data_IF_777660039522
#
_entry.id   IF_777660039522
#
_cell.length_a   1.000
_cell.length_b   1.000
_cell.length_c   1.000
_cell.angle_alpha   90.00
_cell.angle_beta   90.00
_cell.angle_gamma   90.00
#
_symmetry.space_group_name_H-M   'P 1'
#
loop_
_entity.id
_entity.type
_entity.pdbx_description
1 polymer ?
#
# COMPACT_ATOMS: atom_id res chain seq x y z
N UNK A 1 41.04 13.03 -17.07
CA UNK A 1 39.78 13.64 -17.64
C UNK A 1 38.65 12.32 -17.38
N UNK A 2 39.31 11.00 -17.75
CA UNK A 2 38.55 9.81 -16.74
C UNK A 2 37.62 9.74 -15.96
N UNK A 3 38.21 10.19 -14.54
CA UNK A 3 37.99 9.91 -13.20
C UNK A 3 36.50 10.76 -13.11
N UNK A 4 36.52 12.54 -13.79
CA UNK A 4 35.79 13.29 -13.31
C UNK A 4 34.49 12.80 -14.51
N UNK A 5 34.49 12.31 -15.52
CA UNK A 5 33.19 11.61 -16.42
C UNK A 5 32.53 10.54 -15.63
N UNK A 6 33.71 9.54 -14.75
CA UNK A 6 32.90 8.51 -13.87
C UNK A 6 32.08 8.78 -12.98
N UNK A 7 32.61 9.91 -12.48
CA UNK A 7 31.80 10.38 -10.98
C UNK A 7 30.73 10.69 -11.54
N UNK A 8 30.23 11.56 -12.65
CA UNK A 8 29.53 12.04 -13.28
C UNK A 8 28.60 11.12 -13.34
N UNK A 9 28.82 9.81 -14.67
CA UNK A 9 27.76 9.05 -14.53
C UNK A 9 27.61 8.27 -13.22
N UNK A 10 27.93 7.88 -12.63
CA UNK A 10 27.58 7.41 -11.29
C UNK A 10 26.55 8.34 -10.67
N UNK A 11 26.79 9.51 -10.75
CA UNK A 11 25.84 10.48 -10.02
C UNK A 11 24.35 10.26 -10.97
N UNK A 12 24.72 10.43 -12.40
CA UNK A 12 23.80 10.48 -12.93
C UNK A 12 22.59 9.34 -13.21
N UNK A 13 22.97 8.43 -13.06
CA UNK A 13 22.81 6.84 -13.12
C UNK A 13 21.98 6.75 -11.71
N UNK A 14 22.38 7.31 -10.70
CA UNK A 14 21.27 7.41 -9.37
C UNK A 14 19.89 8.49 -9.36
N UNK A 15 20.24 9.37 -10.14
CA UNK A 15 19.00 10.74 -10.42
C UNK A 15 18.39 9.85 -11.20
N UNK A 16 18.30 8.77 -11.84
CA UNK A 16 17.45 8.21 -12.61
C UNK A 16 16.53 7.57 -12.44
N UNK A 17 17.24 6.55 -10.92
CA UNK A 17 16.54 5.74 -10.15
C UNK A 17 15.37 6.15 -9.08
N UNK A 18 15.02 7.68 -8.96
CA UNK A 18 14.81 8.36 -7.92
C UNK A 18 13.13 8.92 -8.48
N UNK A 19 12.85 8.10 -8.94
CA UNK A 19 11.30 8.58 -9.61
C UNK A 19 10.29 7.67 -8.75
N UNK A 20 9.64 7.96 -7.77
CA UNK A 20 8.77 7.50 -6.62
C UNK A 20 7.41 7.65 -7.22
N UNK A 21 6.33 6.81 -7.55
CA UNK A 21 5.19 7.14 -7.59
C UNK A 21 4.23 7.50 -6.62
N UNK A 22 3.18 8.28 -6.54
CA UNK A 22 2.32 8.83 -5.88
C UNK A 22 1.15 7.79 -5.94
N UNK A 23 1.06 7.01 -5.16
CA UNK A 23 0.23 5.91 -5.13
C UNK A 23 -0.77 5.82 -3.85
N UNK A 24 -2.35 5.95 -4.39
CA UNK A 24 -3.52 6.24 -3.63
C UNK A 24 -4.29 4.79 -3.57
N UNK A 25 -4.99 4.33 -2.31
CA UNK A 25 -5.35 3.32 -1.87
C UNK A 25 -6.55 3.58 -1.21
N UNK A 26 -7.92 2.93 -1.23
CA UNK A 26 -9.37 3.03 -0.15
C UNK A 26 -9.13 1.82 0.05
N UNK A 27 -9.70 1.75 1.28
CA UNK A 27 -9.95 0.39 2.37
C UNK A 27 -11.14 0.61 3.39
N UNK A 28 -12.10 0.41 2.76
CA UNK A 28 -13.50 0.16 3.79
C UNK A 28 -13.39 -0.62 4.86
N UNK A 29 -13.63 -0.69 6.00
CA UNK A 29 -13.48 -1.40 7.16
C UNK A 29 -15.15 -1.44 7.56
N UNK A 30 -15.58 -2.80 7.13
CA UNK A 30 -17.02 -3.38 8.34
C UNK A 30 -16.44 -4.15 9.33
N UNK A 31 -17.44 -4.08 9.98
CA UNK A 31 -17.75 -4.89 11.48
C UNK A 31 -18.95 -5.60 11.37
N UNK A 32 -18.32 -7.35 10.75
CA UNK A 32 -18.92 -8.65 10.23
C UNK A 32 -18.93 -9.57 11.12
N UNK A 33 -19.46 -10.77 11.31
CA UNK A 33 -19.48 -12.18 11.76
C UNK A 33 -18.45 -13.01 10.60
N UNK A 34 -17.71 -13.47 11.33
CA UNK A 34 -16.49 -14.90 10.35
C UNK A 34 -16.12 -16.04 11.53
N UNK A 35 -16.55 -16.78 10.49
CA UNK A 35 -15.19 -17.83 11.34
C UNK A 35 -14.02 -18.58 10.55
N UNK A 36 -13.20 -18.28 10.38
CA UNK A 36 -11.65 -18.60 9.81
C UNK A 36 -11.12 -19.78 10.67
N UNK A 37 -11.16 -19.80 11.50
CA UNK A 37 -10.74 -21.36 12.08
C UNK A 37 -11.96 -22.23 12.63
N UNK A 38 -12.95 -21.48 12.18
CA UNK A 38 -14.57 -22.37 12.31
C UNK A 38 -15.48 -22.23 13.69
N UNK A 39 -15.05 -21.18 14.31
CA UNK A 39 -15.65 -20.68 15.30
C UNK A 39 -15.86 -18.98 14.91
N UNK A 40 -17.38 -18.79 14.96
CA UNK A 40 -17.77 -17.48 14.85
C UNK A 40 -17.36 -16.42 15.92
N UNK A 41 -17.35 -15.18 15.30
CA UNK A 41 -17.11 -14.22 16.02
C UNK A 41 -18.01 -12.61 15.15
N UNK A 42 -17.49 -12.06 15.72
CA UNK A 42 -16.90 -10.49 14.84
C UNK A 42 -15.72 -10.22 14.43
N UNK A 43 -15.86 -9.46 13.61
CA UNK A 43 -14.39 -9.25 13.32
C UNK A 43 -14.31 -8.56 12.17
N UNK A 44 -13.49 -7.73 11.99
CA UNK A 44 -13.23 -6.37 10.51
C UNK A 44 -12.97 -7.18 9.74
N UNK A 45 -13.49 -6.85 8.34
CA UNK A 45 -13.49 -6.92 6.73
C UNK A 45 -12.45 -5.85 6.56
N UNK A 46 -11.80 -6.15 5.30
CA UNK A 46 -11.17 -4.82 4.44
C UNK A 46 -11.50 -5.43 2.99
N UNK A 47 -12.49 -4.17 2.56
CA UNK A 47 -12.91 -4.46 1.44
C UNK A 47 -14.04 -5.78 1.25
N UNK A 48 -14.85 -6.30 2.54
CA UNK A 48 -15.78 -7.22 2.15
C UNK A 48 -14.66 -8.18 2.37
N UNK A 49 -13.46 -8.41 2.49
CA UNK A 49 -12.59 -9.66 2.63
C UNK A 49 -11.79 -10.14 3.77
N UNK A 50 -11.42 -11.43 4.34
CA UNK A 50 -10.61 -11.50 5.13
C UNK A 50 -9.69 -12.96 4.88
N UNK A 51 -8.15 -12.29 4.90
CA UNK A 51 -7.68 -11.46 5.14
C UNK A 51 -7.65 -10.38 4.42
N UNK A 52 -7.46 -9.00 4.43
CA UNK A 52 -7.32 -7.77 4.21
C UNK A 52 -6.81 -8.21 2.64
N UNK A 53 -6.91 -7.38 1.51
CA UNK A 53 -5.88 -7.29 0.54
C UNK A 53 -4.47 -6.86 0.04
N UNK A 54 -4.03 -7.41 0.08
CA UNK A 54 -2.37 -7.30 -0.36
C UNK A 54 -2.53 -5.98 -1.07
N UNK A 55 -1.89 -5.04 -0.19
CA UNK A 55 -1.28 -4.17 -0.52
C UNK A 55 0.22 -4.04 -1.58
N UNK A 56 0.32 -3.64 -2.20
CA UNK A 56 1.51 -4.32 -3.02
C UNK A 56 2.23 -2.65 -3.84
N UNK A 57 3.36 -2.04 -2.82
CA UNK A 57 3.88 -0.63 -3.89
C UNK A 57 5.55 -0.74 -3.75
N UNK A 58 6.20 -0.32 -5.12
CA UNK A 58 7.46 0.03 -5.40
C UNK A 58 8.44 0.60 -4.06
N UNK A 59 9.92 0.13 -4.13
CA UNK A 59 10.70 1.11 -3.33
C UNK A 59 10.33 2.64 -3.32
N UNK A 60 10.70 3.79 -2.81
CA UNK A 60 10.24 4.97 -3.02
C UNK A 60 8.99 5.76 -3.16
N UNK A 61 8.08 4.66 -3.24
CA UNK A 61 7.00 5.38 -3.02
C UNK A 61 5.72 6.15 -2.49
N UNK A 62 5.45 7.33 -2.74
CA UNK A 62 4.77 8.18 -1.83
C UNK A 62 3.33 7.57 -1.64
N UNK A 63 2.76 6.71 -0.90
CA UNK A 63 1.45 5.75 -0.55
C UNK A 63 0.73 6.42 0.46
N UNK A 64 -0.31 6.74 -0.44
CA UNK A 64 -1.67 7.50 0.23
C UNK A 64 -3.06 5.75 0.65
N UNK A 65 -2.87 6.27 1.83
CA UNK A 65 -4.10 5.33 1.98
C UNK A 65 -5.27 5.91 2.85
N UNK A 66 -6.55 5.72 2.54
CA UNK A 66 -7.61 6.40 3.00
C UNK A 66 -8.65 5.65 3.48
N UNK A 67 -8.95 5.69 4.41
CA UNK A 67 -9.53 4.77 5.25
C UNK A 67 -11.28 4.92 5.16
N UNK A 68 -12.14 4.33 5.03
CA UNK A 68 -13.96 4.73 4.78
C UNK A 68 -14.25 3.70 6.18
N UNK A 69 -15.24 4.43 6.54
CA UNK A 69 -16.13 3.35 7.71
C UNK A 69 -17.18 3.08 6.89
N UNK A 70 -17.73 1.96 6.47
CA UNK A 70 -19.09 1.60 6.21
C UNK A 70 -20.13 1.67 7.47
N UNK A 71 -20.60 2.58 7.45
CA UNK A 71 -21.97 2.66 8.17
C UNK A 71 -23.76 1.88 7.97
N UNK A 72 -23.80 0.78 8.47
CA UNK A 72 -25.01 0.30 8.26
C UNK A 72 -26.05 1.27 8.99
N UNK A 73 -26.90 2.24 8.37
CA UNK A 73 -27.90 2.54 8.92
C UNK A 73 -28.19 2.12 10.21
N UNK A 74 -28.46 3.23 11.15
CA UNK A 74 -29.54 3.57 12.04
C UNK A 74 -30.75 4.41 11.50
#
# INVERSE_FOLDING_TARGET
MERRFTILFLFLSHVLTAFAAHVKRELTLTWEEGAPNGQSRDMIRTNGQFPSPTLIFDEDDDVEVRILREYEGL
#
